data_IF_428676525289
#
_entry.id   IF_428676525289
#
_cell.length_a   1.000
_cell.length_b   1.000
_cell.length_c   1.000
_cell.angle_alpha   90.00
_cell.angle_beta   90.00
_cell.angle_gamma   90.00
#
_symmetry.space_group_name_H-M   'P 1'
#
loop_
_entity.id
_entity.type
_entity.pdbx_description
1 polymer ?
#
# COMPACT_ATOMS: atom_id res chain seq x y z
N UNK A 1 27.39 47.28 22.51
CA UNK A 1 26.32 46.47 22.67
C UNK A 1 25.75 46.47 24.00
N UNK A 2 24.82 47.26 24.49
CA UNK A 2 23.60 46.90 25.91
C UNK A 2 23.73 45.54 26.05
N UNK A 3 23.68 45.36 27.41
CA UNK A 3 23.17 44.22 27.93
C UNK A 3 22.22 43.61 27.46
N UNK A 4 20.73 44.85 27.42
CA UNK A 4 19.57 44.94 26.79
C UNK A 4 19.39 44.39 25.85
N UNK A 5 20.35 44.74 24.44
CA UNK A 5 20.41 44.52 22.96
C UNK A 5 20.95 43.02 23.12
N UNK A 6 21.99 42.70 23.82
CA UNK A 6 22.24 41.14 23.67
C UNK A 6 21.36 39.97 24.27
N UNK A 7 20.28 40.39 25.13
CA UNK A 7 19.48 39.76 25.36
C UNK A 7 18.01 39.91 24.33
N UNK A 8 17.48 40.76 23.73
CA UNK A 8 16.84 40.94 23.00
C UNK A 8 17.36 39.71 21.64
N UNK A 9 18.46 40.31 21.40
CA UNK A 9 19.12 39.29 20.22
C UNK A 9 19.13 37.66 20.33
N UNK A 10 19.39 37.33 21.53
CA UNK A 10 19.23 35.80 21.87
C UNK A 10 17.90 35.37 22.05
N UNK A 11 16.78 36.07 22.32
CA UNK A 11 15.92 35.72 22.63
C UNK A 11 15.08 35.62 20.90
N UNK A 12 15.46 36.83 20.31
CA UNK A 12 14.81 36.76 18.52
C UNK A 12 15.60 35.37 17.91
N UNK A 13 16.89 35.16 18.58
CA UNK A 13 17.67 33.71 17.95
C UNK A 13 16.43 32.36 17.90
N UNK A 14 16.38 32.39 19.44
CA UNK A 14 15.58 31.08 19.84
C UNK A 14 14.62 30.93 19.42
N UNK A 15 13.67 32.14 19.32
CA UNK A 15 12.03 32.42 18.35
C UNK A 15 12.40 31.25 17.23
N UNK A 16 13.14 32.38 16.37
CA UNK A 16 13.24 31.57 14.93
C UNK A 16 13.76 30.33 14.99
N UNK A 17 14.67 29.66 15.77
CA UNK A 17 14.92 28.29 16.03
C UNK A 17 13.12 27.47 16.40
N UNK A 18 13.03 28.24 17.31
CA UNK A 18 11.60 27.26 17.97
C UNK A 18 10.76 27.56 16.31
N UNK A 19 10.91 28.67 15.84
CA UNK A 19 9.83 28.57 15.06
C UNK A 19 10.31 27.43 14.03
N UNK A 20 11.17 27.76 13.65
CA UNK A 20 11.75 26.45 12.28
C UNK A 20 11.86 25.20 12.92
N UNK A 21 12.03 24.99 14.17
CA UNK A 21 11.13 23.34 14.66
C UNK A 21 9.62 23.26 14.68
N UNK A 22 9.14 23.59 15.07
CA UNK A 22 7.57 23.96 14.83
C UNK A 22 7.08 23.74 12.92
N UNK A 23 7.42 23.90 11.99
CA UNK A 23 7.25 23.75 10.41
C UNK A 23 7.88 22.00 10.28
N UNK A 24 9.11 22.32 10.95
CA UNK A 24 9.81 20.89 10.51
C UNK A 24 8.51 20.03 10.96
N UNK A 25 8.43 19.91 12.59
CA UNK A 25 7.65 18.97 13.13
C UNK A 25 6.05 19.28 12.79
N UNK A 26 5.48 20.14 12.02
CA UNK A 26 4.08 20.50 11.45
C UNK A 26 4.71 19.16 10.30
N UNK A 27 5.32 19.82 9.25
CA UNK A 27 5.44 18.94 8.11
C UNK A 27 5.75 17.44 8.29
N UNK A 28 6.47 17.06 8.88
CA UNK A 28 6.86 15.49 9.62
C UNK A 28 5.44 14.68 10.01
N UNK A 29 4.65 15.63 11.24
CA UNK A 29 3.11 15.02 11.39
C UNK A 29 2.50 14.62 10.26
N UNK A 30 2.15 15.88 8.96
CA UNK A 30 1.50 15.73 8.01
C UNK A 30 1.36 14.42 6.88
N UNK A 31 2.92 14.52 6.58
CA UNK A 31 3.41 13.47 6.14
C UNK A 31 3.36 11.67 6.39
N UNK A 32 3.18 12.05 7.99
CA UNK A 32 2.82 10.65 9.19
C UNK A 32 1.51 10.87 8.90
N UNK A 33 0.55 11.04 8.49
CA UNK A 33 -1.14 11.03 8.52
C UNK A 33 -1.38 10.75 7.33
N UNK A 34 -0.60 11.01 6.53
CA UNK A 34 -1.00 10.83 4.91
C UNK A 34 -0.45 9.42 4.31
N UNK A 35 0.46 8.89 5.04
CA UNK A 35 0.99 7.57 4.67
C UNK A 35 0.29 6.40 5.38
N UNK A 36 -0.14 7.20 6.73
CA UNK A 36 -1.21 5.73 7.61
C UNK A 36 -2.73 5.73 6.59
N UNK A 37 -2.69 6.53 5.95
CA UNK A 37 -4.51 6.87 5.60
C UNK A 37 -4.17 5.80 4.16
N UNK A 38 -2.84 6.33 3.16
CA UNK A 38 -2.66 5.28 2.52
C UNK A 38 -2.01 3.63 2.56
N UNK A 39 -1.50 3.49 3.44
CA UNK A 39 -1.54 2.19 3.88
C UNK A 39 -3.13 1.15 4.43
N UNK A 40 -3.41 2.41 5.03
CA UNK A 40 -4.90 1.64 5.43
C UNK A 40 -5.25 0.96 4.02
N UNK A 41 -5.27 2.17 3.32
CA UNK A 41 -6.17 1.99 2.00
C UNK A 41 -5.59 0.87 1.23
N UNK A 42 -4.55 0.89 1.34
CA UNK A 42 -3.77 -0.55 0.46
C UNK A 42 -4.15 -1.99 1.24
N UNK A 43 -3.79 -1.94 2.44
CA UNK A 43 -4.43 -2.95 3.16
C UNK A 43 -6.20 -3.44 2.62
N UNK A 44 -6.76 -2.63 2.53
CA UNK A 44 -8.50 -2.47 2.30
C UNK A 44 -8.58 -2.81 1.09
N UNK A 45 -7.96 -2.43 -0.41
CA UNK A 45 -7.41 -3.23 -1.30
C UNK A 45 -6.83 -4.55 -1.37
N UNK A 46 -6.40 -4.87 -0.64
CA UNK A 46 -5.96 -6.40 -0.88
C UNK A 46 -7.20 -7.36 0.23
N UNK A 47 -7.46 -6.94 1.23
CA UNK A 47 -8.88 -7.76 2.10
C UNK A 47 -9.98 -7.84 1.00
N UNK A 48 -9.95 -6.40 0.13
CA UNK A 48 -11.06 -6.71 -0.69
C UNK A 48 -10.59 -7.78 -1.65
N UNK A 49 -9.99 -7.69 -2.27
CA UNK A 49 -9.41 -8.57 -3.57
C UNK A 49 -9.45 -10.04 -2.92
N UNK A 50 -9.07 -9.81 -1.83
CA UNK A 50 -9.32 -11.91 -1.39
C UNK A 50 -10.72 -12.11 -1.02
N UNK A 51 -11.37 -11.04 -0.36
CA UNK A 51 -12.76 -11.47 -0.63
C UNK A 51 -13.68 -11.93 -1.73
N UNK A 52 -13.13 -10.62 -2.67
CA UNK A 52 -13.92 -11.00 -4.01
C UNK A 52 -13.49 -12.56 -4.84
N UNK A 53 -12.00 -12.73 -4.49
CA UNK A 53 -11.27 -14.08 -4.88
C UNK A 53 -12.25 -15.62 -5.03
N UNK A 54 -12.20 -15.33 -3.40
CA UNK A 54 -13.03 -16.02 -2.50
C UNK A 54 -14.46 -16.90 -2.79
N UNK A 55 -15.43 -15.06 -3.27
CA UNK A 55 -16.62 -15.50 -4.01
C UNK A 55 -16.92 -15.89 -5.34
N UNK A 56 -15.51 -15.37 -5.84
CA UNK A 56 -15.93 -16.28 -7.37
C UNK A 56 -14.87 -17.11 -7.61
N UNK A 57 -14.15 -18.25 -6.54
CA UNK A 57 -14.30 -19.36 -6.62
C UNK A 57 -15.01 -20.25 -6.21
N UNK A 58 -15.86 -20.08 -5.41
CA UNK A 58 -17.07 -20.40 -4.70
C UNK A 58 -18.31 -20.60 -5.87
N UNK A 59 -18.33 -19.63 -6.42
CA UNK A 59 -18.99 -19.81 -7.29
C UNK A 59 -19.02 -19.79 -9.31
N UNK A 60 -18.20 -20.04 -9.17
CA UNK A 60 -17.50 -21.27 -10.57
C UNK A 60 -16.77 -19.58 -11.62
N UNK A 61 -16.46 -18.74 -10.87
CA UNK A 61 -15.98 -17.72 -11.77
C UNK A 61 -16.62 -16.95 -12.91
N UNK A 62 -18.22 -16.40 -12.11
CA UNK A 62 -19.06 -16.15 -13.15
C UNK A 62 -18.74 -14.59 -13.04
N UNK A 63 -17.96 -14.14 -12.64
CA UNK A 63 -17.88 -12.61 -12.92
C UNK A 63 -16.22 -12.14 -12.80
N UNK A 64 -15.19 -13.03 -14.03
CA UNK A 64 -14.22 -12.76 -13.54
C UNK A 64 -13.56 -11.46 -13.36
N UNK A 65 -14.19 -10.49 -14.43
CA UNK A 65 -14.12 -8.74 -14.65
C UNK A 65 -14.13 -8.27 -12.97
N UNK A 66 -15.20 -8.98 -11.97
CA UNK A 66 -14.68 -8.58 -10.62
C UNK A 66 -13.25 -8.26 -10.21
N UNK A 67 -12.64 -9.04 -10.52
CA UNK A 67 -11.25 -9.78 -9.63
C UNK A 67 -10.34 -8.72 -10.26
N UNK A 68 -10.20 -8.60 -11.76
CA UNK A 68 -9.21 -7.99 -12.23
C UNK A 68 -9.51 -6.62 -12.10
N UNK A 69 -10.91 -5.84 -11.09
CA UNK A 69 -10.84 -4.46 -11.45
C UNK A 69 -10.62 -4.43 -9.52
N UNK A 70 -10.28 -5.32 -8.54
CA UNK A 70 -10.52 -5.47 -7.39
C UNK A 70 -8.45 -5.16 -7.47
N UNK A 71 -8.10 -6.14 -8.58
CA UNK A 71 -6.21 -6.48 -8.68
C UNK A 71 -5.67 -5.10 -8.93
N UNK A 72 -6.54 -4.89 -9.66
CA UNK A 72 -6.25 -3.29 -10.33
C UNK A 72 -6.08 -2.22 -9.63
N UNK A 73 -7.28 -2.29 -8.77
CA UNK A 73 -7.60 -1.61 -7.36
C UNK A 73 -6.41 -1.32 -6.32
N UNK A 74 -5.54 -2.51 -6.41
CA UNK A 74 -4.85 -3.24 -5.61
C UNK A 74 -3.69 -2.63 -5.62
N UNK A 75 -3.08 -2.93 -7.28
CA UNK A 75 -1.79 -2.44 -7.83
C UNK A 75 -2.23 -1.09 -7.62
N UNK A 76 -3.10 -0.55 -8.22
CA UNK A 76 -3.10 1.41 -8.59
C UNK A 76 -2.83 1.58 -6.59
N UNK A 77 -3.01 0.91 -5.86
CA UNK A 77 -2.96 1.42 -4.51
C UNK A 77 -1.38 1.40 -4.22
N UNK A 78 -0.86 0.33 -4.47
CA UNK A 78 0.81 0.18 -4.57
C UNK A 78 1.40 1.00 -5.06
N UNK A 79 0.91 1.72 -6.65
CA UNK A 79 1.52 2.30 -7.38
C UNK A 79 1.73 4.15 -6.37
N UNK A 80 0.31 4.20 -6.53
CA UNK A 80 0.56 5.51 -5.19
C UNK A 80 0.81 5.68 -4.27
N UNK A 81 1.73 4.59 -3.56
CA UNK A 81 2.63 4.39 -2.38
C UNK A 81 3.78 4.85 -2.87
N UNK A 82 4.38 3.90 -3.64
CA UNK A 82 5.37 4.61 -4.76
C UNK A 82 5.90 5.78 -4.92
N UNK A 83 4.74 6.47 -5.52
CA UNK A 83 5.04 7.73 -5.63
C UNK A 83 4.52 8.92 -4.26
N UNK A 84 3.61 8.65 -3.80
CA UNK A 84 3.42 9.50 -2.99
C UNK A 84 3.46 9.35 -1.35
N UNK A 85 4.63 8.22 -0.80
CA UNK A 85 4.83 8.67 -0.10
C UNK A 85 5.84 9.03 0.92
N UNK A 86 6.04 9.98 1.75
CA UNK A 86 6.75 10.99 2.10
C UNK A 86 7.72 10.21 2.96
N UNK A 87 7.39 8.71 3.34
CA UNK A 87 8.22 8.10 4.39
C UNK A 87 8.91 6.98 4.24
N UNK A 88 8.20 6.06 3.27
CA UNK A 88 9.41 4.97 2.48
C UNK A 88 10.83 5.59 2.71
N UNK A 89 11.65 4.43 2.77
CA UNK A 89 12.48 4.14 2.26
C UNK A 89 13.18 4.06 0.93
N UNK A 90 14.35 3.80 0.51
CA UNK A 90 14.55 3.61 -0.89
C UNK A 90 14.11 1.42 -1.27
N UNK A 91 14.76 1.47 0.26
CA UNK A 91 14.70 -0.45 0.47
C UNK A 91 13.16 -0.51 -0.19
N UNK A 92 12.26 0.05 0.81
CA UNK A 92 10.73 0.02 0.81
C UNK A 92 10.17 0.42 -0.81
N UNK A 93 10.38 1.29 -1.42
CA UNK A 93 10.05 1.80 -2.45
C UNK A 93 10.14 1.23 -3.78
N UNK A 94 11.43 0.20 -3.72
CA UNK A 94 12.05 -1.08 -4.49
C UNK A 94 11.20 -2.29 -4.03
N UNK A 95 11.04 -2.80 -2.84
CA UNK A 95 9.90 -3.75 -2.38
C UNK A 95 8.67 -3.57 -3.02
N UNK A 96 7.89 -2.25 -2.80
CA UNK A 96 6.49 -2.05 -3.62
C UNK A 96 6.36 -2.00 -5.02
N UNK A 97 7.16 -1.62 -5.44
CA UNK A 97 7.93 -1.34 -7.09
C UNK A 97 7.84 -3.34 -7.51
N UNK A 98 9.03 -4.19 -7.01
CA UNK A 98 8.61 -5.67 -7.21
C UNK A 98 7.44 -5.83 -7.13
N UNK A 99 6.60 -6.08 -6.01
CA UNK A 99 5.31 -6.50 -5.72
C UNK A 99 4.02 -5.87 -6.82
N UNK A 100 4.33 -4.52 -7.36
CA UNK A 100 3.63 -3.54 -8.35
C UNK A 100 3.87 -5.03 -9.46
N UNK A 101 4.91 -4.90 -9.97
CA UNK A 101 5.22 -5.52 -11.15
C UNK A 101 4.70 -7.24 -10.94
N UNK A 102 5.14 -7.68 -10.44
CA UNK A 102 4.58 -9.11 -9.89
C UNK A 102 3.27 -9.35 -9.91
N UNK A 103 2.53 -8.56 -9.47
CA UNK A 103 1.24 -8.25 -9.34
C UNK A 103 0.61 -8.63 -10.87
N UNK A 104 1.04 -7.19 -11.51
CA UNK A 104 0.53 -7.53 -13.35
C UNK A 104 1.40 -8.71 -13.71
N UNK A 105 2.30 -9.12 -13.80
CA UNK A 105 2.75 -10.09 -14.68
C UNK A 105 2.22 -11.51 -14.51
N UNK A 106 1.92 -11.51 -13.38
CA UNK A 106 1.15 -13.06 -12.43
C UNK A 106 0.06 -13.15 -12.99
N UNK A 107 -0.55 -12.07 -12.91
CA UNK A 107 -2.38 -11.92 -12.75
C UNK A 107 -3.08 -11.18 -14.02
N UNK A 108 -3.66 -11.99 -14.76
CA UNK A 108 -4.05 -10.82 -15.62
C UNK A 108 -4.82 -9.72 -15.39
N UNK A 109 -4.63 -8.75 -15.81
CA UNK A 109 -5.65 -7.38 -15.59
C UNK A 109 -6.28 -7.18 -16.88
N UNK A 110 -7.85 -7.26 -16.44
CA UNK A 110 -8.52 -6.54 -17.66
C UNK A 110 -7.83 -6.06 -18.68
N UNK A 111 -8.18 -6.16 -20.18
CA UNK A 111 -7.38 -5.19 -21.43
C UNK A 111 -7.81 -3.66 -21.03
N UNK A 112 -6.93 -3.23 -21.25
CA UNK A 112 -6.87 -1.44 -21.41
C UNK A 112 -8.37 -0.96 -22.14
N UNK A 113 -9.57 -1.54 -22.74
CA UNK A 113 -10.32 -1.18 -23.67
C UNK A 113 -11.53 -1.73 -22.52
N UNK A 114 -11.61 -2.59 -21.38
CA UNK A 114 -12.83 -2.52 -20.97
C UNK A 114 -13.77 -3.54 -20.91
N UNK A 115 -13.87 -3.45 -22.45
CA UNK A 115 -15.31 -3.89 -22.96
C UNK A 115 -15.40 -5.50 -23.25
N UNK A 116 -14.62 -6.10 -22.89
CA UNK A 116 -14.11 -7.73 -23.31
C UNK A 116 -14.30 -8.47 -21.85
N UNK A 117 -15.31 -9.26 -21.75
CA UNK A 117 -15.52 -10.43 -20.82
C UNK A 117 -13.81 -10.87 -20.73
N UNK A 118 -13.39 -11.31 -19.53
CA UNK A 118 -12.21 -11.91 -19.29
C UNK A 118 -12.49 -13.13 -18.92
N UNK A 119 -12.15 -14.04 -19.71
CA UNK A 119 -12.11 -15.69 -19.27
C UNK A 119 -10.51 -16.10 -18.87
N UNK A 120 -10.84 -16.47 -17.81
CA UNK A 120 -9.58 -17.07 -17.01
C UNK A 120 -9.77 -18.30 -17.62
N UNK A 121 -8.00 -18.79 -17.47
CA UNK A 121 -7.79 -20.50 -17.49
C UNK A 121 -7.76 -21.11 -16.12
N UNK A 122 -7.67 -22.45 -16.26
CA UNK A 122 -7.85 -22.85 -15.02
C UNK A 122 -6.72 -22.69 -14.07
N UNK A 123 -5.44 -22.43 -15.36
CA UNK A 123 -4.48 -22.12 -14.91
C UNK A 123 -4.82 -20.79 -13.84
N UNK A 124 -5.08 -19.68 -14.13
CA UNK A 124 -5.34 -18.38 -13.83
C UNK A 124 -6.07 -18.28 -12.17
N UNK A 125 -6.93 -19.24 -12.65
CA UNK A 125 -8.03 -19.24 -11.37
C UNK A 125 -6.87 -20.13 -10.30
N UNK A 126 -6.59 -20.89 -10.73
CA UNK A 126 -5.42 -22.04 -9.35
C UNK A 126 -4.29 -20.74 -8.47
N UNK A 127 -3.60 -19.67 -9.79
CA UNK A 127 -3.06 -18.90 -9.08
C UNK A 127 -3.67 -17.81 -8.47
N UNK A 128 -5.29 -17.07 -8.77
CA UNK A 128 -5.81 -15.81 -7.56
C UNK A 128 -6.24 -17.19 -6.54
N UNK A 129 -6.33 -18.27 -6.16
CA UNK A 129 -6.74 -18.77 -5.44
C UNK A 129 -5.38 -19.28 -4.64
N UNK A 130 -4.32 -19.39 -5.28
CA UNK A 130 -3.12 -18.99 -4.14
C UNK A 130 -3.01 -17.75 -3.79
N UNK A 131 -2.92 -16.88 -4.73
CA UNK A 131 -3.24 -15.43 -4.39
C UNK A 131 -3.48 -15.49 -2.84
N UNK A 132 -5.05 -15.83 -2.72
CA UNK A 132 -5.99 -15.59 -1.71
C UNK A 132 -5.62 -16.07 -0.63
N UNK A 133 -4.94 -17.70 -0.52
CA UNK A 133 -4.00 -18.27 0.54
C UNK A 133 -3.25 -17.28 1.07
N UNK A 134 -2.15 -16.98 0.29
CA UNK A 134 -0.62 -15.81 0.41
C UNK A 134 -1.62 -14.10 1.02
N UNK A 135 -2.24 -14.00 0.33
CA UNK A 135 -3.09 -12.83 1.52
C UNK A 135 -4.34 -12.95 3.00
N UNK A 136 -4.41 -14.01 2.71
CA UNK A 136 -4.80 -14.33 4.47
C UNK A 136 -4.20 -14.81 4.92
N UNK A 137 -2.91 -15.51 5.18
CA UNK A 137 -1.45 -15.69 5.94
C UNK A 137 -0.90 -14.51 6.42
N UNK A 138 -0.68 -13.90 5.26
CA UNK A 138 0.30 -12.48 5.55
C UNK A 138 -0.47 -11.25 6.24
N UNK A 139 -2.13 -11.77 6.76
CA UNK A 139 -2.86 -11.03 7.24
C UNK A 139 -3.57 -9.91 6.27
N UNK A 140 -3.67 -10.26 5.14
CA UNK A 140 -4.21 -8.73 4.38
C UNK A 140 -5.38 -9.73 3.57
N UNK A 141 -5.99 -10.77 4.12
CA UNK A 141 -7.23 -11.16 4.21
C UNK A 141 -8.64 -10.73 5.32
N UNK A 142 -9.67 -11.16 4.91
CA UNK A 142 -10.85 -11.12 5.50
C UNK A 142 -10.38 -11.43 6.68
N UNK A 143 -11.28 -10.80 8.01
CA UNK A 143 -11.29 -11.30 9.26
C UNK A 143 -9.80 -10.76 9.97
N UNK A 144 -8.77 -10.28 9.27
CA UNK A 144 -7.87 -9.98 9.61
C UNK A 144 -7.74 -8.82 10.23
N UNK A 145 -7.45 -8.27 11.93
CA UNK A 145 -7.46 -6.70 12.39
C UNK A 145 -6.62 -6.34 11.53
N UNK A 146 -6.85 -5.28 10.50
CA UNK A 146 -6.15 -4.25 9.77
C UNK A 146 -5.02 -4.14 10.96
N UNK A 147 -4.14 -3.94 10.28
CA UNK A 147 -2.60 -3.66 11.24
C UNK A 147 -2.60 -2.28 11.84
N UNK A 148 -2.32 -1.85 13.04
CA UNK A 148 -2.51 -0.34 13.83
C UNK A 148 -1.29 0.11 13.35
N UNK A 149 0.05 -0.19 13.18
CA UNK A 149 1.02 0.71 12.88
C UNK A 149 1.87 0.08 11.33
N UNK A 150 2.06 0.97 10.65
CA UNK A 150 2.82 1.25 9.35
C UNK A 150 4.22 0.25 9.13
N UNK A 151 5.01 -0.66 10.57
CA UNK A 151 5.76 -1.41 10.51
C UNK A 151 5.11 -2.38 10.24
N UNK A 152 3.90 -2.81 11.01
CA UNK A 152 3.40 -3.93 10.59
C UNK A 152 3.14 -4.28 8.92
N UNK A 153 1.95 -3.00 8.72
CA UNK A 153 1.99 -3.28 6.79
C UNK A 153 3.11 -3.43 6.37
N UNK A 154 4.45 -2.67 6.56
CA UNK A 154 5.31 -3.16 6.12
C UNK A 154 6.22 -4.51 5.40
N UNK A 155 5.95 -5.18 7.13
CA UNK A 155 6.30 -6.94 7.32
C UNK A 155 5.33 -7.35 6.11
N UNK A 156 4.19 -6.96 6.33
CA UNK A 156 3.11 -8.07 5.83
C UNK A 156 3.04 -7.67 4.08
N UNK A 157 3.50 -6.49 3.61
CA UNK A 157 3.86 -6.07 2.20
C UNK A 157 5.27 -6.71 1.60
N UNK A 158 5.89 -7.12 2.58
CA UNK A 158 7.11 -7.45 2.29
C UNK A 158 7.50 -8.93 2.26
N UNK A 159 6.48 -10.09 3.20
CA UNK A 159 5.91 -11.02 2.89
C UNK A 159 5.10 -11.34 1.37
N UNK A 160 4.39 -10.84 1.44
CA UNK A 160 3.63 -10.85 0.23
C UNK A 160 4.45 -11.10 -1.03
N UNK A 161 5.23 -10.09 -1.52
CA UNK A 161 6.12 -10.09 -2.32
C UNK A 161 7.04 -11.02 -2.02
N UNK A 162 7.78 -11.84 -1.14
CA UNK A 162 8.49 -12.55 -1.39
C UNK A 162 7.39 -14.06 -0.70
N UNK A 163 6.45 -14.11 -0.86
CA UNK A 163 5.06 -15.51 -0.97
C UNK A 163 5.19 -15.52 -2.85
N UNK A 164 5.16 -14.24 -2.98
CA UNK A 164 4.42 -14.20 -4.77
C UNK A 164 5.47 -14.55 -6.01
N UNK A 165 6.80 -13.91 -5.32
CA UNK A 165 8.23 -13.90 -6.31
C UNK A 165 8.31 -15.82 -6.04
N UNK A 166 7.28 -16.40 -5.31
CA UNK A 166 7.63 -17.72 -5.59
C UNK A 166 6.43 -18.49 -6.28
N UNK A 167 6.02 -18.25 -6.81
CA UNK A 167 4.96 -18.73 -7.38
C UNK A 167 5.29 -18.24 -9.18
#
# INVERSE_FOLDING_TARGET
MDKRQRSIMRFSIGLNILLVALVVWGHLKVNFIEDEILFTKIQYTFVKLEGVIEKQSNHGWTEPNRVADQLNAARSGVWVAILKSGTLSHDDKLMFQRLYSTLGNVFPASDEEGDRDIVLTEQEKQNFEKLREILHDVGLGSNVQLSDSRNSMLKQVAELERKLGSL
#
